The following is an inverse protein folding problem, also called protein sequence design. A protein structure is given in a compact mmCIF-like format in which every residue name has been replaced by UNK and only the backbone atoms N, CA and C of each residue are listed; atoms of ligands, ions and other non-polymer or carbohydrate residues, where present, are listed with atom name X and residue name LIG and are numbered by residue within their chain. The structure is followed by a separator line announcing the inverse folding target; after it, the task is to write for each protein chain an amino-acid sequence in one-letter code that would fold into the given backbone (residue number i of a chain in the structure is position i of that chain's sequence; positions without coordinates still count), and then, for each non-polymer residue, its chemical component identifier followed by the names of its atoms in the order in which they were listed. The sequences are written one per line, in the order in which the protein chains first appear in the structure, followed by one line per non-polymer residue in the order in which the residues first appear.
data_IF_541812523150
#
_entry.id   IF_541812523150
#
_cell.length_a   1.000
_cell.length_b   1.000
_cell.length_c   1.000
_cell.angle_alpha   90.00
_cell.angle_beta   90.00
_cell.angle_gamma   90.00
#
_symmetry.space_group_name_H-M   'P 1'
#
loop_
_entity.id
_entity.type
_entity.pdbx_description
1 polymer ?
#
# COMPACT_ATOMS: atom_id res chain seq x y z
N UNK A 1 -4.54 6.46 -8.58
CA UNK A 1 -4.64 6.98 -10.18
C UNK A 1 -6.07 7.36 -10.63
N UNK A 2 -6.30 8.89 -10.95
CA UNK A 2 -7.51 9.53 -11.77
C UNK A 2 -7.21 9.76 -13.26
N UNK A 3 -8.34 9.09 -13.42
CA UNK A 3 -8.13 8.75 -14.51
C UNK A 3 -9.17 9.75 -15.62
N UNK A 4 -9.50 10.80 -15.12
CA UNK A 4 -9.88 12.16 -15.59
C UNK A 4 -8.90 13.01 -15.79
N UNK A 5 -7.90 12.92 -15.69
CA UNK A 5 -6.19 13.60 -15.97
C UNK A 5 -5.95 12.42 -17.30
N UNK A 6 -6.16 11.98 -18.04
CA UNK A 6 -5.88 10.83 -19.06
C UNK A 6 -5.67 12.32 -20.21
N UNK A 7 -4.69 12.59 -19.94
CA UNK A 7 -4.51 13.89 -21.45
C UNK A 7 -3.22 13.50 -21.98
N UNK A 8 -2.22 14.49 -22.21
CA UNK A 8 -1.16 14.40 -23.46
C UNK A 8 0.01 14.19 -22.58
N UNK A 9 -0.26 14.26 -20.96
CA UNK A 9 0.54 14.08 -19.59
C UNK A 9 0.66 12.54 -19.61
N UNK A 10 -0.08 11.82 -20.10
CA UNK A 10 -0.06 10.52 -19.90
C UNK A 10 0.85 9.48 -19.91
N UNK A 11 1.51 9.71 -21.19
CA UNK A 11 2.65 8.93 -21.47
C UNK A 11 3.84 9.15 -20.81
N UNK A 12 3.62 10.48 -20.42
CA UNK A 12 5.04 10.64 -19.01
C UNK A 12 4.64 10.17 -17.84
N UNK A 13 3.40 10.12 -17.61
CA UNK A 13 3.06 9.42 -16.05
C UNK A 13 3.55 7.75 -16.47
N UNK A 14 2.97 6.96 -17.36
CA UNK A 14 3.69 5.79 -17.82
C UNK A 14 4.74 5.74 -17.71
N UNK A 15 5.58 5.98 -18.20
CA UNK A 15 6.91 6.22 -18.02
C UNK A 15 7.24 6.19 -17.34
N UNK A 16 6.80 6.86 -16.38
CA UNK A 16 7.10 7.22 -14.62
C UNK A 16 7.11 6.03 -14.16
N UNK A 17 5.84 5.63 -14.06
CA UNK A 17 5.39 4.34 -13.82
C UNK A 17 6.11 2.92 -13.78
N UNK A 18 6.31 2.86 -15.07
CA UNK A 18 7.32 1.86 -15.61
C UNK A 18 8.65 1.82 -14.95
N UNK A 19 9.28 2.86 -14.64
CA UNK A 19 10.59 3.17 -14.00
C UNK A 19 10.62 2.87 -12.76
N UNK A 20 9.56 3.48 -11.94
CA UNK A 20 9.39 3.39 -10.22
C UNK A 20 9.23 1.42 -10.70
N UNK A 21 7.92 1.28 -11.04
CA UNK A 21 7.79 -0.85 -10.78
C UNK A 21 9.15 -1.74 -11.25
N UNK A 22 9.69 -0.58 -12.15
CA UNK A 22 11.09 -1.75 -12.56
C UNK A 22 12.33 -1.50 -11.61
N UNK A 23 12.36 -0.57 -10.56
CA UNK A 23 13.14 -0.27 -9.72
C UNK A 23 12.82 -1.12 -8.46
N UNK A 24 11.84 -0.82 -8.10
CA UNK A 24 11.06 -1.21 -6.96
C UNK A 24 11.05 -3.20 -7.02
N UNK A 25 10.45 -3.71 -8.08
CA UNK A 25 10.42 -4.99 -8.00
C UNK A 25 11.47 -5.51 -7.42
N UNK A 26 12.54 -4.95 -7.70
CA UNK A 26 14.30 -5.81 -7.78
C UNK A 26 15.08 -4.84 -6.31
N UNK A 27 14.12 -4.16 -5.34
CA UNK A 27 14.66 -3.30 -4.35
C UNK A 27 14.72 -3.99 -2.95
N UNK A 28 13.95 -5.18 -3.00
CA UNK A 28 13.93 -5.73 -1.63
C UNK A 28 13.21 -4.67 -0.60
N UNK A 29 12.92 -3.84 -0.87
CA UNK A 29 11.60 -2.64 -0.24
C UNK A 29 10.58 -2.71 -0.34
N UNK A 30 10.59 -2.60 -1.63
CA UNK A 30 8.99 -2.59 -2.05
C UNK A 30 8.32 -3.87 -2.12
N UNK A 31 7.25 -4.18 -1.98
CA UNK A 31 6.17 -5.35 -2.04
C UNK A 31 4.64 -5.10 -2.46
N UNK A 32 4.69 -5.76 -3.90
CA UNK A 32 3.24 -5.15 -4.65
C UNK A 32 2.67 -6.88 -4.67
N UNK A 33 1.57 -6.49 -3.41
CA UNK A 33 0.40 -7.54 -3.21
C UNK A 33 -0.49 -7.60 -4.35
N UNK A 34 -1.01 -8.50 -5.52
CA UNK A 34 -2.11 -8.28 -6.61
C UNK A 34 -3.03 -9.37 -6.30
N UNK A 35 -4.12 -9.27 -6.63
CA UNK A 35 -5.23 -10.46 -7.02
C UNK A 35 -5.59 -10.71 -8.54
N UNK A 36 -5.79 -11.88 -9.02
CA UNK A 36 -5.75 -12.14 -10.27
C UNK A 36 -6.62 -12.67 -10.33
N UNK A 37 -7.68 -12.34 -11.11
CA UNK A 37 -8.99 -13.38 -11.79
C UNK A 37 -9.13 -13.22 -13.32
N UNK A 38 -9.50 -14.16 -14.27
CA UNK A 38 -9.01 -14.23 -15.35
C UNK A 38 -8.16 -14.00 -16.05
N UNK A 39 -6.80 -14.13 -15.52
CA UNK A 39 -5.28 -13.64 -15.83
C UNK A 39 -5.33 -12.42 -16.14
N UNK A 40 -6.20 -11.56 -14.92
CA UNK A 40 -5.80 -9.87 -15.32
C UNK A 40 -5.87 -9.80 -13.77
N UNK A 41 -5.23 -8.54 -13.22
CA UNK A 41 -4.82 -8.26 -11.65
C UNK A 41 -5.75 -7.42 -11.54
N UNK A 42 -6.63 -7.38 -10.68
CA UNK A 42 -8.01 -7.05 -10.68
C UNK A 42 -7.87 -6.03 -9.14
N UNK A 43 -7.02 -6.05 -8.26
CA UNK A 43 -6.79 -5.52 -7.56
C UNK A 43 -5.06 -5.47 -6.99
N UNK A 44 -4.55 -4.25 -6.58
CA UNK A 44 -3.01 -4.35 -6.18
C UNK A 44 -3.36 -3.50 -4.42
N UNK A 45 -1.96 -3.62 -3.93
CA UNK A 45 -1.58 -2.95 -2.78
C UNK A 45 -0.38 -2.62 -3.14
N UNK A 46 0.20 -2.02 -2.48
CA UNK A 46 1.84 -1.46 -2.48
C UNK A 46 2.32 -1.24 -1.03
N UNK A 47 3.31 -2.16 -0.44
CA UNK A 47 3.94 -1.97 0.96
C UNK A 47 5.47 -1.47 0.14
N UNK A 48 6.22 -0.44 1.33
CA UNK A 48 7.07 -0.17 1.42
C UNK A 48 7.55 -0.62 2.77
N UNK A 49 8.95 -1.02 2.85
CA UNK A 49 8.87 -0.99 4.33
C UNK A 49 10.17 -0.26 4.49
N UNK A 50 10.05 0.32 5.92
CA UNK A 50 10.85 1.18 6.12
C UNK A 50 11.79 0.70 7.48
N UNK A 51 13.41 0.93 7.31
CA UNK A 51 13.70 0.38 8.47
C UNK A 51 14.64 1.61 9.03
N UNK A 52 14.19 1.40 10.19
CA UNK A 52 14.26 2.06 11.29
C UNK A 52 15.82 2.35 12.04
N UNK A 53 15.92 3.57 12.84
CA UNK A 53 17.65 3.15 13.30
C UNK A 53 17.36 2.27 14.66
N UNK A 54 18.46 1.84 14.66
CA UNK A 54 18.36 0.23 15.70
C UNK A 54 18.75 1.55 17.60
N UNK A 55 17.98 0.92 18.17
CA UNK A 55 17.79 1.38 19.48
C UNK A 55 18.45 0.87 20.50
N UNK A 56 19.42 0.97 21.80
CA UNK A 56 19.83 0.09 22.33
C UNK A 56 18.72 -0.97 23.18
N UNK A 57 18.71 -1.50 23.93
CA UNK A 57 17.74 -2.78 25.04
C UNK A 57 16.78 -3.15 23.76
N UNK A 58 16.98 -3.36 22.91
CA UNK A 58 16.03 -3.80 21.91
C UNK A 58 15.48 -4.14 20.63
N UNK A 59 15.48 -5.25 19.91
CA UNK A 59 15.65 -5.80 18.74
C UNK A 59 14.63 -4.60 18.07
N UNK A 60 15.15 -4.37 16.49
CA UNK A 60 14.58 -3.31 15.75
C UNK A 60 14.18 -3.72 14.26
N UNK A 61 12.59 -3.74 14.15
CA UNK A 61 12.05 -4.52 12.97
C UNK A 61 11.42 -3.15 12.33
N UNK A 62 11.60 -3.35 10.69
CA UNK A 62 10.73 -2.37 10.29
C UNK A 62 9.41 -2.33 10.17
N UNK A 63 8.60 -1.09 9.59
CA UNK A 63 7.47 -0.85 9.72
C UNK A 63 7.31 -1.08 8.74
N UNK A 64 5.74 -1.19 7.72
CA UNK A 64 5.29 -1.22 6.75
C UNK A 64 4.37 0.43 6.17
N UNK A 65 4.84 0.88 5.18
CA UNK A 65 3.85 1.84 4.66
C UNK A 65 3.39 1.81 3.40
N UNK A 66 1.90 1.49 3.60
CA UNK A 66 1.06 0.98 2.55
C UNK A 66 0.36 1.85 1.55
N UNK A 67 0.54 1.66 0.26
CA UNK A 67 0.15 2.79 -0.74
C UNK A 67 -0.63 2.43 -1.85
N UNK A 68 -1.11 2.74 -2.70
CA UNK A 68 -1.74 2.96 -4.44
C UNK A 68 -2.88 1.07 -3.97
N UNK A 69 -3.18 1.32 -3.00
CA UNK A 69 -4.63 0.59 -2.37
C UNK A 69 -5.80 0.77 -3.73
N UNK A 70 -5.79 -0.37 -4.59
CA UNK A 70 -6.80 -0.02 -5.80
C UNK A 70 -7.38 -1.46 -6.18
N UNK A 71 -8.99 -1.50 -6.35
CA UNK A 71 -9.49 -2.62 -6.98
C UNK A 71 -10.28 -2.10 -8.16
N UNK A 72 -10.48 -2.67 -9.16
CA UNK A 72 -10.54 -2.13 -11.00
C UNK A 72 -12.41 -2.23 -10.57
N UNK A 73 -13.32 -1.47 -10.55
CA UNK A 73 -14.56 -1.10 -10.50
C UNK A 73 -15.06 -2.72 -10.80
N UNK A 74 -15.22 -3.10 -11.49
CA UNK A 74 -15.85 -4.49 -12.20
C UNK A 74 -15.76 -5.33 -10.38
N UNK A 75 -15.04 -5.45 -10.21
CA UNK A 75 -14.53 -6.11 -8.91
C UNK A 75 -14.49 -5.43 -7.32
N UNK A 76 -15.30 -4.44 -7.97
CA UNK A 76 -15.13 -4.01 -6.14
C UNK A 76 -16.67 -4.63 -5.60
N UNK A 77 -16.62 -4.33 -4.16
CA UNK A 77 -17.77 -4.72 -3.40
C UNK A 77 -17.65 -6.47 -3.41
N UNK A 78 -16.89 -7.04 -3.96
CA UNK A 78 -16.73 -8.95 -3.49
C UNK A 78 -16.26 -8.64 -2.58
N UNK A 79 -15.02 -8.05 -1.75
CA UNK A 79 -14.52 -8.46 -0.88
C UNK A 79 -12.98 -8.89 -1.35
N UNK A 80 -12.29 -8.67 -2.18
CA UNK A 80 -11.34 -9.08 -2.88
C UNK A 80 -10.14 -8.53 -2.33
N UNK A 81 -10.36 -6.65 -2.41
CA UNK A 81 -9.33 -5.58 -1.61
C UNK A 81 -9.16 -5.96 0.03
N UNK A 82 -10.34 -6.86 0.48
CA UNK A 82 -10.37 -6.99 2.36
C UNK A 82 -9.90 -8.37 1.99
N UNK A 83 -9.62 -9.20 1.38
CA UNK A 83 -8.82 -10.50 1.43
C UNK A 83 -7.26 -10.34 1.15
N UNK A 84 -7.67 -9.59 0.01
CA UNK A 84 -5.65 -9.14 -0.41
C UNK A 84 -5.11 -8.52 0.85
N UNK A 85 -5.89 -7.73 2.06
CA UNK A 85 -5.46 -6.86 3.00
C UNK A 85 -5.18 -7.73 4.23
N UNK A 86 -6.05 -9.23 4.24
CA UNK A 86 -5.87 -9.86 5.14
C UNK A 86 -4.39 -10.60 5.11
N UNK A 87 -4.40 -11.04 3.51
CA UNK A 87 -2.89 -11.70 3.79
C UNK A 87 -1.97 -10.77 3.77
N UNK A 88 -1.76 -9.85 3.70
CA UNK A 88 -0.45 -9.05 4.00
C UNK A 88 -0.85 -8.52 5.78
N UNK A 89 -1.65 -8.86 6.09
CA UNK A 89 -1.72 -8.67 7.99
C UNK A 89 -1.25 -10.18 8.31
N UNK A 90 -1.07 -10.58 7.54
CA UNK A 90 -0.77 -11.95 8.22
C UNK A 90 1.11 -12.02 8.12
N UNK A 91 1.12 -11.36 6.69
CA UNK A 91 2.55 -11.78 6.32
C UNK A 91 3.06 -10.11 7.56
N UNK A 92 2.83 -9.35 7.67
CA UNK A 92 3.23 -8.50 8.59
C UNK A 92 3.56 -9.25 9.78
N UNK A 93 2.63 -10.03 10.42
CA UNK A 93 2.55 -10.28 11.80
C UNK A 93 3.88 -11.90 11.77
N UNK A 94 3.70 -12.37 10.89
CA UNK A 94 4.66 -13.46 10.67
C UNK A 94 6.30 -13.09 10.55
N UNK A 95 6.17 -12.19 10.17
CA UNK A 95 7.33 -11.19 10.03
C UNK A 95 8.18 -10.05 11.21
N UNK A 96 7.22 -10.21 12.33
CA UNK A 96 7.30 -9.37 13.24
C UNK A 96 7.60 -7.99 12.90
N UNK A 97 7.05 -7.37 11.55
CA UNK A 97 7.09 -6.26 11.16
C UNK A 97 6.14 -4.86 12.33
N UNK A 98 6.65 -4.03 12.56
CA UNK A 98 6.32 -3.20 13.75
C UNK A 98 4.56 -3.11 13.93
N UNK A 99 4.17 -2.25 12.81
CA UNK A 99 2.96 -1.45 12.15
C UNK A 99 3.22 -1.46 10.84
N UNK A 100 1.35 -1.09 10.16
CA UNK A 100 1.31 -0.91 8.97
C UNK A 100 0.37 0.57 9.19
N UNK A 101 1.35 1.70 8.40
CA UNK A 101 0.76 2.81 8.43
C UNK A 101 0.07 2.88 7.48
N UNK A 102 -1.43 3.87 7.10
CA UNK A 102 -1.69 3.89 6.00
C UNK A 102 -2.67 5.70 5.94
N UNK A 103 -2.34 6.34 4.71
CA UNK A 103 -3.11 7.70 4.70
C UNK A 103 -4.04 7.11 3.56
N UNK A 104 -5.98 7.38 4.57
CA UNK A 104 -6.60 6.84 3.51
C UNK A 104 -7.36 8.05 2.94
N UNK A 105 -8.06 7.44 2.57
CA UNK A 105 -9.40 8.67 1.58
C UNK A 105 -10.27 8.48 2.67
N UNK A 106 -11.42 9.42 3.18
CA UNK A 106 -12.26 9.56 3.78
C UNK A 106 -13.37 8.23 3.36
N UNK A 107 -13.33 7.96 1.95
CA UNK A 107 -14.35 7.06 1.71
C UNK A 107 -13.92 5.74 1.87
N UNK A 108 -12.87 5.41 1.87
CA UNK A 108 -11.56 3.81 1.86
C UNK A 108 -11.53 3.85 3.88
N UNK A 109 -11.96 4.55 5.00
CA UNK A 109 -11.68 4.44 6.34
C UNK A 109 -12.86 3.34 6.27
N UNK A 110 -14.17 2.88 6.00
CA UNK A 110 -14.91 2.04 6.64
C UNK A 110 -13.65 0.43 6.47
N UNK A 111 -13.18 0.48 5.06
CA UNK A 111 -12.57 -0.70 4.85
C UNK A 111 -11.17 -1.18 5.62
N UNK A 112 -10.71 -0.09 6.11
CA UNK A 112 -9.49 -0.46 6.93
C UNK A 112 -10.13 -0.44 8.50
N UNK A 113 -11.09 0.03 8.72
CA UNK A 113 -11.78 -0.43 10.44
C UNK A 113 -12.26 -1.68 10.30
N UNK A 114 -12.81 -2.05 9.43
CA UNK A 114 -12.95 -3.68 9.02
C UNK A 114 -12.21 -4.42 9.09
N UNK A 115 -11.29 -4.22 8.70
CA UNK A 115 -10.16 -5.10 8.56
C UNK A 115 -8.81 -4.68 9.65
N UNK A 116 -9.55 -4.04 10.80
CA UNK A 116 -8.36 -4.25 12.22
C UNK A 116 -7.86 -2.70 12.19
N UNK A 117 -8.14 -1.38 11.19
CA UNK A 117 -6.82 -0.46 11.60
C UNK A 117 -7.61 0.40 12.38
N UNK A 118 -6.95 1.22 12.97
CA UNK A 118 -7.62 1.97 13.61
C UNK A 118 -6.95 3.56 13.76
N UNK A 119 -7.95 4.64 13.38
CA UNK A 119 -7.48 5.93 13.70
C UNK A 119 -5.75 6.17 14.73
N UNK A 120 -4.93 6.86 13.90
CA UNK A 120 -3.82 7.18 14.64
C UNK A 120 -3.52 8.62 14.90
N UNK A 121 -3.21 9.58 16.06
CA UNK A 121 -3.17 11.12 15.97
C UNK A 121 -1.80 11.20 16.26
N UNK A 122 -0.39 10.24 16.39
CA UNK A 122 0.72 10.30 16.63
C UNK A 122 1.83 11.00 15.54
N UNK A 123 1.11 11.15 13.94
CA UNK A 123 2.30 11.40 13.40
C UNK A 123 2.16 13.27 13.86
N UNK A 124 3.19 14.24 13.10
CA UNK A 124 3.20 15.24 12.93
C UNK A 124 3.66 15.37 11.45
N UNK A 125 2.85 16.39 10.47
CA UNK A 125 3.08 16.92 9.50
C UNK A 125 3.70 18.38 8.94
N UNK A 126 4.33 18.78 8.09
CA UNK A 126 4.53 20.20 7.67
C UNK A 126 3.96 19.93 6.48
N UNK A 127 3.86 20.94 5.87
CA UNK A 127 3.51 21.41 4.41
C UNK A 127 4.28 22.60 4.18
N UNK A 128 5.16 22.50 3.30
CA UNK A 128 5.92 23.37 2.77
C UNK A 128 4.95 24.29 2.02
N UNK A 129 5.39 25.88 2.21
CA UNK A 129 4.23 26.56 1.21
C UNK A 129 5.28 26.98 -0.11
#
# INVERSE_FOLDING_TARGET
YDESKKDASYDHFEKECYAFLASAINSGRWFIWVAEENDKIVSHIYIELIHKVPRPGRETYPFAYMTNVYTVPEYRGKGIGSKVLREINKWISENKYEFVIVWPSEDSIPYYERNGYVHCKEPMEYFPS
#
